data_IF_885879609621
#
_entry.id   IF_885879609621
#
_cell.length_a   1.000
_cell.length_b   1.000
_cell.length_c   1.000
_cell.angle_alpha   90.00
_cell.angle_beta   90.00
_cell.angle_gamma   90.00
#
_symmetry.space_group_name_H-M   'P 1'
#
loop_
_entity.id
_entity.type
_entity.pdbx_description
1 polymer ?
#
# COMPACT_ATOMS: atom_id res chain seq x y z
N UNK A 1 -7.34 31.97 6.07
CA UNK A 1 -8.59 31.35 6.25
C UNK A 1 -8.64 29.68 7.13
N UNK A 2 -9.48 29.92 7.42
CA UNK A 2 -10.17 28.63 8.21
C UNK A 2 -11.12 28.01 7.68
N UNK A 3 -11.50 25.98 7.78
CA UNK A 3 -12.14 25.30 7.00
C UNK A 3 -12.15 24.69 8.26
N UNK A 4 -14.13 24.08 8.18
CA UNK A 4 -14.42 23.25 8.79
C UNK A 4 -14.92 21.81 7.99
N UNK A 5 -13.91 20.53 8.15
CA UNK A 5 -14.20 19.65 7.32
C UNK A 5 -14.50 18.61 7.86
N UNK A 6 -14.95 18.38 9.52
CA UNK A 6 -15.53 17.49 10.20
C UNK A 6 -16.60 16.79 9.65
N UNK A 7 -16.74 15.69 9.46
CA UNK A 7 -17.96 14.64 9.42
C UNK A 7 -17.62 14.72 7.79
N UNK A 8 -17.02 15.11 6.71
CA UNK A 8 -16.69 14.85 5.62
C UNK A 8 -16.11 13.76 4.91
N UNK A 9 -16.55 12.78 4.28
CA UNK A 9 -15.64 11.60 3.63
C UNK A 9 -14.57 12.57 2.91
N UNK A 10 -13.34 11.73 2.50
CA UNK A 10 -12.45 11.50 1.50
C UNK A 10 -12.82 11.97 0.32
N UNK A 11 -13.29 12.48 -0.80
CA UNK A 11 -11.92 13.55 -0.80
C UNK A 11 -12.14 15.10 -0.67
N UNK A 12 -13.80 15.36 0.18
CA UNK A 12 -13.53 16.64 0.27
C UNK A 12 -12.90 17.91 0.96
N UNK A 13 -12.13 17.52 2.33
CA UNK A 13 -11.66 18.04 2.64
C UNK A 13 -10.29 18.38 2.39
N UNK A 14 -9.53 17.66 1.16
CA UNK A 14 -8.34 17.90 0.18
C UNK A 14 -8.76 18.37 -0.68
N UNK A 15 -10.31 18.69 -1.36
CA UNK A 15 -10.21 19.58 -2.56
C UNK A 15 -10.76 20.66 -1.92
N UNK A 16 -11.56 20.82 -0.50
CA UNK A 16 -11.98 22.35 -0.14
C UNK A 16 -10.49 22.99 -0.10
N UNK A 17 -9.70 22.23 0.65
CA UNK A 17 -8.40 23.04 1.12
C UNK A 17 -7.38 23.09 -0.14
N UNK A 18 -7.75 22.73 -1.01
CA UNK A 18 -6.84 22.84 -2.41
C UNK A 18 -7.29 24.03 -2.81
N UNK A 19 -8.71 24.18 -3.09
CA UNK A 19 -9.14 25.54 -3.67
C UNK A 19 -9.27 26.39 -2.72
N UNK A 20 -9.37 26.45 -1.45
CA UNK A 20 -8.40 27.31 -0.97
C UNK A 20 -7.01 27.86 -0.92
N UNK A 21 -6.55 27.01 -1.05
CA UNK A 21 -4.68 27.48 -0.86
C UNK A 21 -4.80 27.94 -2.39
N UNK A 22 -5.13 27.51 -3.53
CA UNK A 22 -5.44 28.31 -4.97
C UNK A 22 -6.09 29.72 -5.17
N UNK A 23 -6.94 30.36 -3.85
CA UNK A 23 -7.75 31.64 -3.57
C UNK A 23 -7.28 32.20 -3.29
N UNK A 24 -5.85 31.47 -1.97
CA UNK A 24 -5.31 32.73 -1.10
C UNK A 24 -4.21 33.36 -1.64
N UNK A 25 -3.24 34.13 -0.71
CA UNK A 25 -2.42 35.03 -1.32
C UNK A 25 -0.89 34.07 -0.77
N UNK A 26 0.10 34.74 -1.63
CA UNK A 26 1.17 33.84 -0.97
C UNK A 26 1.63 34.41 0.21
N UNK A 27 2.18 32.89 0.85
CA UNK A 27 2.57 32.71 2.26
C UNK A 27 1.51 32.46 3.00
N UNK A 28 0.22 33.34 2.54
CA UNK A 28 -1.15 32.23 3.37
C UNK A 28 -1.49 31.10 3.96
N UNK A 29 -1.64 31.14 5.21
CA UNK A 29 -1.82 29.89 5.93
C UNK A 29 -3.37 29.34 6.11
N UNK A 30 -3.70 28.09 5.58
CA UNK A 30 -5.21 27.60 5.43
C UNK A 30 -5.08 27.08 7.53
N UNK A 31 -5.99 27.05 7.79
CA UNK A 31 -6.72 26.54 8.85
C UNK A 31 -7.76 25.38 8.64
N UNK A 32 -7.52 24.02 8.86
CA UNK A 32 -8.76 22.93 8.22
C UNK A 32 -8.51 22.15 9.77
N UNK A 33 -10.01 22.54 10.02
CA UNK A 33 -10.61 21.01 11.36
C UNK A 33 -11.26 19.48 10.56
N UNK A 34 -10.53 18.71 10.97
CA UNK A 34 -11.07 17.34 10.72
C UNK A 34 -10.98 16.49 11.66
N UNK A 35 -11.83 15.39 11.42
CA UNK A 35 -12.24 14.69 12.77
C UNK A 35 -11.70 13.41 12.66
N UNK A 36 -10.64 12.95 12.05
CA UNK A 36 -9.99 11.72 12.32
C UNK A 36 -8.42 11.73 11.96
N UNK A 37 -7.60 10.95 12.06
CA UNK A 37 -6.30 11.41 11.79
C UNK A 37 -5.91 11.06 10.41
N UNK A 38 -6.80 10.44 9.61
CA UNK A 38 -6.49 9.59 8.18
C UNK A 38 -6.85 11.20 7.89
N UNK A 39 -7.34 12.00 7.69
CA UNK A 39 -7.81 12.78 7.04
C UNK A 39 -6.76 14.19 7.17
N UNK A 40 -6.13 14.20 8.21
CA UNK A 40 -4.52 15.05 8.91
C UNK A 40 -3.84 14.36 7.77
N UNK A 41 -3.33 13.17 7.36
CA UNK A 41 -2.51 11.96 6.53
C UNK A 41 -2.90 12.66 5.56
N UNK A 42 -3.89 12.74 5.53
CA UNK A 42 -4.11 13.14 3.43
C UNK A 42 -3.97 14.11 2.97
N UNK A 43 -4.21 15.28 4.36
CA UNK A 43 -3.79 16.60 4.03
C UNK A 43 -2.68 17.54 3.90
N UNK A 44 -1.70 16.33 5.01
CA UNK A 44 0.03 16.36 4.36
C UNK A 44 -0.03 16.03 3.44
N UNK A 45 -0.31 14.48 2.73
CA UNK A 45 0.15 14.32 1.51
C UNK A 45 -0.28 15.17 0.31
N UNK A 46 -1.30 15.65 0.13
CA UNK A 46 -1.69 16.86 -0.91
C UNK A 46 -0.47 17.48 -0.66
N UNK A 47 -0.37 18.75 0.70
CA UNK A 47 0.49 19.68 0.87
C UNK A 47 2.08 18.89 0.60
N UNK A 48 2.74 17.75 0.81
CA UNK A 48 4.07 17.10 0.61
C UNK A 48 4.35 17.23 -1.16
N UNK A 49 3.33 16.51 -1.92
CA UNK A 49 2.69 16.60 -2.89
C UNK A 49 3.19 17.73 -3.87
N UNK A 50 2.55 18.97 -3.31
CA UNK A 50 2.70 20.07 -3.68
C UNK A 50 3.90 21.10 -3.32
N UNK A 51 4.95 20.41 -2.39
CA UNK A 51 5.80 21.48 -1.88
C UNK A 51 5.45 22.10 -0.68
N UNK A 52 4.35 22.38 -0.13
CA UNK A 52 3.68 23.05 1.00
C UNK A 52 4.22 22.67 2.49
N UNK A 53 4.09 23.88 3.17
CA UNK A 53 4.33 23.68 4.61
C UNK A 53 3.22 23.31 5.00
N UNK A 54 3.30 22.17 5.99
CA UNK A 54 2.46 21.32 6.85
C UNK A 54 2.19 21.50 7.80
N UNK A 55 1.66 21.41 8.88
CA UNK A 55 1.62 21.07 10.50
C UNK A 55 0.32 20.78 11.04
N UNK A 56 0.01 20.27 11.82
CA UNK A 56 -0.83 19.57 12.82
C UNK A 56 -1.53 18.95 13.95
N UNK A 57 -1.71 19.37 14.78
CA UNK A 57 -2.39 19.48 16.10
C UNK A 57 -3.45 18.52 16.34
N UNK A 58 -3.59 17.91 17.75
CA UNK A 58 -4.52 17.37 17.76
C UNK A 58 -5.19 17.90 18.80
N UNK A 59 -7.04 18.42 19.11
CA UNK A 59 -7.29 19.46 19.45
C UNK A 59 -8.49 18.54 20.58
N UNK A 60 -8.50 17.44 20.46
CA UNK A 60 -9.76 17.19 20.87
C UNK A 60 -9.11 15.14 20.49
N UNK A 61 -10.48 14.56 21.49
CA UNK A 61 -10.31 12.91 20.96
C UNK A 61 -10.17 12.57 19.81
N UNK A 62 -11.77 13.13 18.71
CA UNK A 62 -11.81 12.96 17.61
C UNK A 62 -11.74 14.75 16.95
N UNK A 63 -10.75 15.27 17.25
CA UNK A 63 -10.82 16.37 16.08
C UNK A 63 -9.19 16.95 16.56
N UNK A 64 -8.89 17.32 15.26
CA UNK A 64 -7.34 17.69 14.70
C UNK A 64 -7.27 18.85 13.73
N UNK A 65 -6.85 20.01 14.27
CA UNK A 65 -6.69 20.83 12.90
C UNK A 65 -5.13 20.86 12.55
N UNK A 66 -5.59 21.05 11.16
CA UNK A 66 -4.21 21.13 10.24
C UNK A 66 -3.94 22.51 9.61
N UNK A 67 -2.86 22.98 9.21
CA UNK A 67 -2.26 24.24 8.89
C UNK A 67 -1.33 23.67 7.84
N UNK A 68 -2.04 24.38 6.56
CA UNK A 68 -1.07 24.78 5.29
C UNK A 68 -0.78 25.63 5.01
N UNK A 69 0.32 25.72 4.08
CA UNK A 69 1.07 27.57 3.78
C UNK A 69 1.08 27.26 2.41
N UNK A 70 -0.08 28.24 1.85
CA UNK A 70 0.53 28.54 0.09
C UNK A 70 1.90 29.01 -0.12
N UNK A 71 2.31 28.17 -1.02
CA UNK A 71 3.62 28.99 -1.01
C UNK A 71 4.13 30.25 -1.35
N UNK A 72 5.06 30.97 -0.67
CA UNK A 72 5.30 32.26 -1.36
C UNK A 72 5.23 32.47 -2.56
N UNK A 73 5.13 33.50 -3.29
CA UNK A 73 4.75 34.18 -4.77
C UNK A 73 6.33 33.93 -5.40
N UNK A 74 7.08 32.44 -5.74
CA UNK A 74 8.10 32.41 -6.23
C UNK A 74 8.49 31.24 -7.05
N UNK A 75 8.75 30.68 -7.82
CA UNK A 75 9.17 28.96 -8.52
C UNK A 75 10.16 28.96 -7.57
N UNK A 76 9.97 27.52 -6.92
CA UNK A 76 11.35 26.50 -6.92
C UNK A 76 11.21 25.16 -6.56
N UNK A 77 11.82 24.71 -7.40
CA UNK A 77 11.88 23.46 -7.40
C UNK A 77 13.03 23.27 -6.23
N UNK A 78 12.61 22.03 -5.54
CA UNK A 78 14.31 21.78 -4.70
C UNK A 78 14.47 22.19 -3.34
N UNK A 79 13.84 21.30 -2.33
CA UNK A 79 14.75 21.09 -1.09
C UNK A 79 14.44 20.10 -0.57
N UNK A 80 14.57 18.64 -0.39
CA UNK A 80 14.13 17.67 0.44
C UNK A 80 15.86 17.63 1.07
N UNK A 81 16.10 18.15 2.55
CA UNK A 81 17.25 17.51 3.01
C UNK A 81 17.24 17.78 4.70
N UNK A 82 17.03 16.64 5.39
CA UNK A 82 17.17 16.58 7.11
C UNK A 82 16.51 16.76 7.97
N UNK A 83 15.52 15.37 8.27
CA UNK A 83 15.43 15.12 9.52
C UNK A 83 16.11 14.36 10.47
N UNK A 84 17.03 14.84 11.27
CA UNK A 84 17.83 13.98 12.11
C UNK A 84 17.57 13.88 13.49
N UNK A 85 16.82 13.32 14.18
CA UNK A 85 16.09 13.83 16.05
C UNK A 85 16.26 11.86 16.17
N UNK A 86 17.01 11.64 16.93
CA UNK A 86 17.73 11.60 18.25
C UNK A 86 16.75 11.21 19.23
N UNK A 87 16.82 9.79 19.93
CA UNK A 87 16.32 9.23 20.71
C UNK A 87 16.71 9.55 22.20
N UNK A 88 15.67 9.85 23.18
CA UNK A 88 16.05 9.38 24.55
C UNK A 88 15.67 8.63 25.31
N UNK A 89 16.18 7.30 25.82
CA UNK A 89 15.37 6.53 26.69
C UNK A 89 15.97 6.68 27.66
N UNK A 90 14.17 6.00 28.67
CA UNK A 90 14.48 5.99 30.29
C UNK A 90 14.00 4.21 29.87
N UNK A 91 14.60 3.86 31.25
CA UNK A 91 14.60 2.70 31.73
C UNK A 91 13.55 1.50 32.90
N UNK A 92 13.33 0.77 32.99
CA UNK A 92 13.42 -0.37 33.93
C UNK A 92 12.07 -0.29 35.21
N UNK A 93 11.64 -1.31 35.06
CA UNK A 93 11.08 -2.08 36.62
C UNK A 93 10.62 -3.01 36.15
N UNK A 94 11.45 -3.78 37.20
CA UNK A 94 11.40 -5.43 37.69
C UNK A 94 9.75 -5.37 38.74
N UNK A 95 9.60 -6.83 38.62
CA UNK A 95 8.22 -7.44 39.37
C UNK A 95 7.47 -8.61 38.69
N UNK A 96 8.13 -9.54 39.83
CA UNK A 96 8.35 -11.02 39.72
C UNK A 96 6.58 -11.52 39.61
N UNK A 97 6.23 -12.80 39.43
CA UNK A 97 4.94 -13.55 40.18
C UNK A 97 4.52 -14.49 39.02
N UNK A 98 5.43 -16.09 39.10
CA UNK A 98 4.68 -17.08 38.85
C UNK A 98 3.87 -17.69 40.10
N UNK A 99 3.04 -18.32 40.09
CA UNK A 99 2.66 -19.92 39.11
C UNK A 99 1.39 -20.34 38.46
N UNK A 100 1.61 -21.39 38.44
CA UNK A 100 0.24 -22.53 37.98
C UNK A 100 0.87 -23.64 36.88
N UNK A 101 1.44 -24.25 37.15
CA UNK A 101 1.54 -25.99 36.44
C UNK A 101 -0.19 -26.46 36.95
N UNK A 102 -0.96 -26.87 36.08
CA UNK A 102 -1.72 -28.39 36.21
C UNK A 102 -1.67 -29.10 34.87
N UNK A 103 -1.27 -30.52 35.06
CA UNK A 103 -0.95 -31.59 33.97
C UNK A 103 -2.63 -32.00 33.67
N UNK A 104 -2.70 -32.54 32.76
CA UNK A 104 -3.94 -33.33 32.34
C UNK A 104 -3.65 -34.23 31.14
N UNK A 105 -2.90 -35.63 31.14
CA UNK A 105 -2.99 -36.53 30.64
C UNK A 105 -4.28 -36.95 30.29
N UNK A 106 -4.52 -37.41 28.49
CA UNK A 106 -5.93 -38.63 28.53
C UNK A 106 -5.92 -38.87 27.10
N UNK A 107 -4.78 -40.18 26.61
CA UNK A 107 -4.69 -41.00 25.46
C UNK A 107 -6.08 -41.36 24.71
N UNK A 108 -5.91 -41.77 23.59
CA UNK A 108 -7.04 -42.39 22.68
C UNK A 108 -6.47 -42.56 21.08
N UNK A 109 -6.41 -43.81 20.79
CA UNK A 109 -5.97 -44.66 19.42
C UNK A 109 -6.97 -43.96 18.55
N UNK A 110 -6.23 -44.52 17.17
CA UNK A 110 -6.37 -45.25 16.18
C UNK A 110 -7.10 -45.05 14.83
N UNK A 111 -6.45 -44.67 14.00
CA UNK A 111 -7.49 -45.18 12.49
C UNK A 111 -6.33 -44.41 11.17
N UNK A 112 -5.73 -45.64 11.06
CA UNK A 112 -4.72 -45.85 9.59
C UNK A 112 -5.64 -46.26 8.59
N UNK A 113 -5.21 -45.94 7.31
CA UNK A 113 -5.04 -46.32 6.29
C UNK A 113 -4.39 -45.51 5.06
N UNK A 114 -3.43 -45.91 4.08
CA UNK A 114 -2.60 -45.50 3.33
C UNK A 114 -3.37 -46.11 2.57
N UNK A 115 -3.33 -45.69 1.19
CA UNK A 115 -2.76 -46.62 -0.10
C UNK A 115 -2.42 -45.41 -1.51
N UNK A 116 -1.26 -45.77 -1.84
CA UNK A 116 -1.41 -45.26 -3.00
C UNK A 116 -1.32 -46.05 -4.39
N UNK A 117 -1.15 -45.61 -5.49
CA UNK A 117 -1.48 -46.37 -6.96
C UNK A 117 -1.54 -44.98 -7.71
N UNK A 118 -0.13 -44.77 -8.49
CA UNK A 118 1.01 -44.64 -9.23
C UNK A 118 -0.05 -44.91 -11.06
N UNK A 119 0.33 -43.88 -11.71
CA UNK A 119 -0.12 -44.08 -13.17
C UNK A 119 0.62 -42.46 -13.75
N UNK A 120 1.58 -42.74 -14.40
CA UNK A 120 2.52 -41.67 -15.47
C UNK A 120 3.11 -43.68 -16.48
N UNK A 121 3.36 -43.31 -17.76
CA UNK A 121 3.79 -41.94 -18.19
C UNK A 121 3.14 -41.67 -19.83
N UNK A 122 3.77 -40.51 -20.22
CA UNK A 122 3.45 -40.34 -21.73
C UNK A 122 4.87 -39.06 -22.25
N UNK A 123 5.96 -39.98 -22.38
CA UNK A 123 6.87 -38.98 -22.98
C UNK A 123 6.48 -38.59 -24.55
N UNK A 124 7.69 -37.43 -25.09
CA UNK A 124 7.81 -37.28 -26.41
C UNK A 124 8.48 -35.72 -26.59
N UNK A 125 9.83 -36.21 -25.78
CA UNK A 125 11.25 -35.12 -26.39
C UNK A 125 11.24 -34.85 -27.43
N UNK A 126 11.12 -34.10 -28.41
CA UNK A 126 11.77 -33.94 -30.18
C UNK A 126 12.80 -33.23 -29.54
N UNK A 127 14.38 -33.68 -29.88
CA UNK A 127 15.35 -33.75 -29.71
C UNK A 127 16.02 -32.40 -31.29
N UNK A 128 15.80 -31.05 -32.09
CA UNK A 128 16.64 -31.14 -32.92
C UNK A 128 17.93 -29.74 -32.46
N UNK A 129 19.28 -30.62 -32.48
CA UNK A 129 20.53 -30.34 -32.27
C UNK A 129 20.64 -29.19 -33.55
N UNK A 130 21.12 -27.83 -33.00
CA UNK A 130 22.14 -27.13 -34.16
C UNK A 130 22.87 -26.14 -33.62
N UNK A 131 24.36 -25.78 -33.70
CA UNK A 131 25.19 -25.63 -32.51
C UNK A 131 24.99 -23.82 -32.94
N UNK A 132 25.11 -23.11 -31.72
CA UNK A 132 26.05 -22.08 -31.29
C UNK A 132 26.25 -21.40 -32.28
N UNK A 133 26.04 -19.88 -31.90
CA UNK A 133 27.05 -18.48 -31.70
C UNK A 133 26.83 -17.87 -29.92
N UNK A 134 27.60 -17.57 -29.42
CA UNK A 134 27.64 -16.99 -27.98
C UNK A 134 27.26 -15.58 -27.67
N UNK A 135 26.52 -15.26 -26.55
CA UNK A 135 26.20 -14.23 -25.79
C UNK A 135 26.41 -14.79 -24.18
N UNK A 136 27.48 -14.10 -23.75
CA UNK A 136 27.79 -14.26 -21.97
C UNK A 136 26.32 -14.12 -21.67
N UNK A 137 25.64 -14.77 -20.67
CA UNK A 137 24.47 -14.90 -20.22
C UNK A 137 24.17 -13.15 -19.55
N UNK A 138 23.52 -12.02 -19.90
CA UNK A 138 23.30 -11.05 -18.99
C UNK A 138 23.22 -11.29 -17.98
N UNK A 139 23.87 -11.03 -16.70
CA UNK A 139 23.59 -11.02 -15.34
C UNK A 139 22.48 -10.50 -15.54
N UNK A 140 21.59 -11.21 -14.64
CA UNK A 140 20.07 -10.36 -14.42
C UNK A 140 19.91 -9.25 -13.74
N UNK A 141 19.91 -7.87 -14.92
CA UNK A 141 19.36 -6.92 -13.92
C UNK A 141 17.69 -7.09 -13.34
N UNK A 142 17.52 -7.06 -12.57
CA UNK A 142 16.19 -6.65 -12.22
C UNK A 142 15.56 -5.85 -13.02
N UNK A 143 14.31 -6.61 -13.14
CA UNK A 143 13.33 -5.30 -14.23
C UNK A 143 13.43 -4.50 -13.83
N UNK A 144 13.60 -3.51 -13.77
CA UNK A 144 13.29 -1.88 -13.35
C UNK A 144 12.00 -1.22 -14.07
N UNK A 145 11.45 -0.86 -12.63
CA UNK A 145 10.09 -0.62 -13.22
C UNK A 145 10.05 0.36 -14.42
N UNK A 146 9.40 -0.07 -15.59
CA UNK A 146 9.25 0.57 -16.61
C UNK A 146 8.25 1.76 -16.34
N UNK A 147 8.64 2.98 -16.33
CA UNK A 147 8.09 4.31 -15.62
C UNK A 147 6.74 4.84 -15.69
N UNK A 148 6.11 3.80 -17.03
CA UNK A 148 4.65 4.19 -17.62
C UNK A 148 3.72 2.92 -17.27
N UNK A 149 3.73 1.98 -16.59
CA UNK A 149 2.65 0.58 -15.96
C UNK A 149 2.28 0.94 -14.64
N UNK A 150 1.09 1.07 -14.74
CA UNK A 150 -0.03 1.49 -13.48
C UNK A 150 -0.95 0.00 -13.69
N UNK A 151 -0.58 -0.55 -12.36
CA UNK A 151 -1.39 -1.90 -11.83
C UNK A 151 -2.43 -0.95 -11.11
N UNK A 152 -4.07 -1.08 -11.29
CA UNK A 152 -5.52 -0.70 -10.50
C UNK A 152 -5.94 -1.84 -10.05
N UNK A 153 -6.09 -2.24 -8.97
CA UNK A 153 -6.79 -3.36 -7.98
C UNK A 153 -7.67 -3.19 -6.90
N UNK A 154 -8.87 -2.84 -7.60
CA UNK A 154 -9.85 -2.47 -6.92
C UNK A 154 -10.74 -2.90 -6.35
N UNK A 155 -10.45 -4.27 -6.09
CA UNK A 155 -11.35 -5.32 -5.23
C UNK A 155 -10.27 -6.55 -4.90
N UNK A 156 -10.24 -7.66 -3.53
CA UNK A 156 -10.11 -8.65 -3.92
C UNK A 156 -10.33 -10.10 -4.20
N UNK A 157 -11.23 -9.72 -5.12
CA UNK A 157 -11.47 -10.93 -5.80
C UNK A 157 -11.45 -10.24 -7.64
N UNK A 158 -10.86 -11.19 -8.45
CA UNK A 158 -10.50 -10.80 -10.06
C UNK A 158 -11.88 -11.12 -10.69
N UNK A 159 -12.36 -10.01 -11.44
CA UNK A 159 -14.00 -10.77 -12.15
C UNK A 159 -15.22 -10.74 -11.12
N UNK A 160 -16.22 -11.33 -11.79
CA UNK A 160 -17.65 -11.47 -11.34
C UNK A 160 -18.03 -12.26 -11.39
N UNK A 161 -18.64 -12.95 -10.03
CA UNK A 161 -18.85 -14.51 -10.20
C UNK A 161 -18.84 -15.09 -8.86
N UNK A 162 -18.61 -15.82 -8.94
CA UNK A 162 -18.34 -16.96 -7.71
C UNK A 162 -16.81 -16.27 -6.61
N UNK A 163 -17.32 -15.49 -5.64
CA UNK A 163 -16.23 -15.05 -4.50
C UNK A 163 -14.83 -16.01 -4.71
N UNK A 164 -15.03 -17.45 -3.94
CA UNK A 164 -13.67 -18.25 -3.97
C UNK A 164 -12.82 -18.11 -5.12
N UNK A 165 -13.18 -18.34 -6.13
CA UNK A 165 -12.84 -18.80 -7.68
C UNK A 165 -12.17 -17.31 -7.88
N UNK A 166 -12.63 -16.15 -7.22
CA UNK A 166 -12.25 -14.93 -7.22
C UNK A 166 -11.29 -14.07 -7.01
N UNK A 167 -11.29 -14.83 -5.44
CA UNK A 167 -10.07 -14.47 -4.32
C UNK A 167 -8.72 -15.60 -4.83
N UNK A 168 -9.25 -16.77 -5.38
CA UNK A 168 -8.17 -17.69 -6.03
C UNK A 168 -7.43 -16.84 -7.36
N UNK A 169 -8.02 -16.49 -8.24
CA UNK A 169 -7.99 -15.92 -9.52
C UNK A 169 -6.91 -14.06 -9.10
N UNK A 170 -7.46 -13.05 -8.03
CA UNK A 170 -6.82 -12.15 -7.50
C UNK A 170 -5.59 -12.82 -6.74
N UNK A 171 -5.79 -13.99 -6.00
CA UNK A 171 -4.03 -13.98 -5.44
C UNK A 171 -2.98 -14.55 -6.88
N UNK A 172 -3.47 -15.48 -7.81
CA UNK A 172 -2.72 -15.67 -9.32
C UNK A 172 -2.33 -14.73 -9.63
N UNK A 173 -2.97 -13.78 -9.88
CA UNK A 173 -2.83 -12.09 -10.52
C UNK A 173 -1.64 -11.78 -9.84
N UNK A 174 -1.67 -11.08 -9.26
CA UNK A 174 -0.29 -10.92 -7.69
C UNK A 174 0.33 -11.28 -8.03
N UNK A 175 0.81 -12.84 -8.01
CA UNK A 175 1.70 -13.68 -8.15
C UNK A 175 2.09 -13.48 -9.17
N UNK A 176 1.72 -13.58 -10.63
CA UNK A 176 1.98 -13.42 -11.84
C UNK A 176 2.58 -12.53 -12.66
N UNK A 177 1.93 -11.20 -11.75
CA UNK A 177 2.13 -9.52 -11.70
C UNK A 177 3.56 -9.78 -11.41
N UNK A 178 3.98 -10.31 -10.05
CA UNK A 178 5.56 -10.35 -9.58
C UNK A 178 6.29 -10.83 -10.48
N UNK A 179 6.26 -11.65 -11.04
CA UNK A 179 7.22 -12.91 -11.73
C UNK A 179 7.29 -12.61 -13.22
N UNK A 180 6.36 -11.02 -13.97
CA UNK A 180 6.79 -10.39 -14.97
C UNK A 180 8.38 -9.74 -15.43
N UNK A 181 8.49 -10.11 -16.50
CA UNK A 181 10.11 -8.85 -17.09
C UNK A 181 9.47 -7.60 -16.73
N UNK A 182 8.53 -7.37 -17.23
CA UNK A 182 7.86 -5.84 -17.37
C UNK A 182 7.14 -5.35 -15.77
N UNK A 183 7.38 -5.05 -14.88
CA UNK A 183 7.25 -4.39 -13.53
C UNK A 183 6.46 -3.16 -13.56
N UNK A 184 5.21 -2.99 -13.27
CA UNK A 184 4.23 -1.55 -12.72
C UNK A 184 5.82 -1.12 -11.93
N UNK A 185 5.33 0.21 -12.69
CA UNK A 185 5.94 1.19 -11.45
C UNK A 185 5.04 1.40 -10.42
N UNK A 186 4.08 1.40 -10.18
CA UNK A 186 2.94 1.32 -9.34
C UNK A 186 2.02 0.33 -9.47
N UNK A 187 1.64 -0.33 -7.76
CA UNK A 187 0.60 -1.33 -7.42
C UNK A 187 -0.60 -0.31 -6.62
N UNK A 188 -1.90 0.77 -7.57
CA UNK A 188 -2.81 1.23 -6.73
C UNK A 188 -3.79 0.23 -6.18
N UNK A 189 -4.08 0.30 -4.66
CA UNK A 189 -4.72 -0.70 -3.92
C UNK A 189 -6.28 0.32 -3.46
N UNK A 190 -7.37 0.34 -3.72
CA UNK A 190 -8.31 0.52 -3.42
C UNK A 190 -9.80 -0.31 -2.99
N UNK A 191 -10.59 0.45 -2.90
CA UNK A 191 -12.07 -0.22 -2.40
C UNK A 191 -11.74 -1.74 -1.59
N UNK A 192 -12.22 -3.23 -2.31
CA UNK A 192 -11.39 -4.26 -1.86
C UNK A 192 -10.75 -4.58 -1.77
N UNK A 193 -9.75 -4.05 -2.85
CA UNK A 193 -7.89 -4.07 -2.91
C UNK A 193 -7.34 -3.62 -1.29
N UNK A 194 -7.94 -2.90 -1.22
CA UNK A 194 -7.21 -2.46 0.28
C UNK A 194 -7.19 -3.87 1.00
N UNK A 195 -8.04 -4.89 1.42
CA UNK A 195 -7.64 -5.80 1.86
C UNK A 195 -6.27 -6.78 1.51
N UNK A 196 -5.68 -6.65 0.39
CA UNK A 196 -4.41 -7.49 -0.43
C UNK A 196 -3.08 -6.98 0.53
N UNK A 197 -3.05 -5.83 0.72
CA UNK A 197 -1.94 -5.46 1.61
C UNK A 197 -2.08 -5.70 3.03
N UNK A 198 -3.09 -5.93 3.72
CA UNK A 198 -3.01 -5.63 5.00
C UNK A 198 -2.96 -7.28 6.03
N UNK A 199 -2.76 -7.33 7.07
CA UNK A 199 -2.85 -8.78 7.52
C UNK A 199 -4.14 -9.73 7.49
N UNK A 200 -3.69 -10.64 7.39
CA UNK A 200 -4.66 -11.86 7.06
C UNK A 200 -4.93 -12.14 5.51
N UNK A 201 -3.95 -11.47 4.16
CA UNK A 201 -4.09 -11.25 2.98
C UNK A 201 -2.71 -12.47 2.61
N UNK A 202 -3.15 -13.54 1.99
CA UNK A 202 -2.50 -14.29 1.12
C UNK A 202 -1.45 -13.65 0.13
N UNK A 203 -2.12 -12.36 0.23
CA UNK A 203 -1.25 -11.43 -1.06
C UNK A 203 -0.03 -10.97 -0.37
N UNK A 204 0.20 -11.22 1.05
CA UNK A 204 0.99 -10.01 1.51
C UNK A 204 2.56 -10.30 0.93
N UNK A 205 3.23 -11.68 0.87
CA UNK A 205 4.25 -11.74 0.15
C UNK A 205 4.62 -11.40 -1.34
N UNK A 206 3.90 -12.14 -1.62
CA UNK A 206 3.69 -11.28 -3.47
C UNK A 206 3.90 -10.02 -3.75
N UNK A 207 3.30 -9.11 -2.58
CA UNK A 207 3.66 -7.64 -3.08
C UNK A 207 4.17 -7.58 -2.37
N UNK A 208 4.99 -7.70 -1.40
CA UNK A 208 6.60 -6.94 -0.72
C UNK A 208 7.45 -7.75 -1.47
N UNK A 209 7.14 -9.13 -2.55
CA UNK A 209 8.14 -9.36 -3.60
C UNK A 209 8.50 -7.87 -4.68
N UNK A 210 7.23 -8.01 -5.07
CA UNK A 210 6.99 -6.22 -5.83
C UNK A 210 7.94 -5.44 -5.18
N UNK A 211 7.41 -4.85 -4.07
CA UNK A 211 8.32 -3.64 -3.41
C UNK A 211 9.87 -4.01 -3.62
N UNK A 212 10.45 -4.91 -2.91
CA UNK A 212 11.82 -5.36 -3.10
C UNK A 212 12.30 -5.31 -4.94
N UNK A 213 11.67 -5.32 -5.45
CA UNK A 213 11.94 -5.45 -7.25
C UNK A 213 11.48 -3.93 -7.47
N UNK A 214 11.36 -2.66 -6.46
CA UNK A 214 11.46 -1.44 -6.99
C UNK A 214 9.37 -1.20 -7.14
N UNK A 215 8.68 -1.79 -7.14
CA UNK A 215 7.17 -1.47 -7.31
C UNK A 215 7.03 -0.57 -6.27
N UNK A 216 6.48 0.80 -6.45
CA UNK A 216 5.54 1.36 -5.39
C UNK A 216 3.87 0.79 -5.02
N UNK A 217 4.21 0.48 -3.84
CA UNK A 217 3.14 -0.01 -3.36
C UNK A 217 2.00 0.97 -1.93
N UNK A 218 0.75 1.39 -3.23
CA UNK A 218 -0.27 2.12 -2.38
C UNK A 218 -1.51 1.74 -1.92
N UNK A 219 -2.35 1.75 -0.65
CA UNK A 219 -3.47 1.85 -0.56
C UNK A 219 -4.26 2.94 0.02
N UNK A 220 -5.17 2.96 -0.09
CA UNK A 220 -6.43 3.88 -0.09
C UNK A 220 -6.63 3.91 1.36
N UNK A 221 -6.00 5.57 2.14
CA UNK A 221 -6.62 5.29 3.31
C UNK A 221 -7.75 5.68 3.80
N UNK A 222 -8.88 6.43 3.03
CA UNK A 222 -10.30 6.37 3.71
C UNK A 222 -10.46 4.89 2.97
N UNK A 223 -9.99 3.32 2.43
CA UNK A 223 -10.55 2.06 2.51
C UNK A 223 -10.09 1.72 3.48
N UNK A 224 -8.68 1.60 4.63
CA UNK A 224 -8.38 1.26 5.44
C UNK A 224 -9.26 1.71 6.54
N UNK A 225 -9.88 2.89 6.90
CA UNK A 225 -10.59 3.44 7.57
C UNK A 225 -11.98 2.77 7.62
N UNK A 226 -12.53 2.91 6.52
CA UNK A 226 -14.05 2.16 6.08
C UNK A 226 -13.58 0.81 6.89
N UNK A 227 -12.76 0.01 6.10
CA UNK A 227 -12.96 -1.53 6.93
C UNK A 227 -12.35 -2.02 7.69
N UNK A 228 -11.85 -0.78 8.83
CA UNK A 228 -11.55 -0.94 10.03
C UNK A 228 -10.21 -1.46 9.96
N UNK A 229 -9.46 -1.32 9.10
CA UNK A 229 -7.37 -2.19 9.16
C UNK A 229 -6.79 -0.99 9.13
N UNK A 230 -7.32 0.21 9.95
CA UNK A 230 -6.18 0.65 10.57
C UNK A 230 -4.83 -0.12 11.09
N UNK A 231 -3.91 0.55 11.29
CA UNK A 231 -2.51 -0.67 11.85
C UNK A 231 -2.25 -1.51 11.10
N UNK A 232 -3.27 -2.09 10.06
CA UNK A 232 -3.42 -3.99 9.82
C UNK A 232 -2.71 -3.61 8.79
N UNK A 233 -2.03 -2.37 7.60
CA UNK A 233 -1.07 -2.63 6.71
C UNK A 233 0.00 -2.87 6.72
N UNK A 234 0.57 -3.89 5.73
CA UNK A 234 1.46 -4.92 5.84
C UNK A 234 2.81 -4.42 5.06
N UNK A 235 2.56 -3.66 3.49
CA UNK A 235 3.06 -3.51 2.53
C UNK A 235 2.72 -2.10 2.19
N UNK A 236 3.50 -2.11 1.88
CA UNK A 236 3.32 -0.30 0.61
C UNK A 236 3.29 0.87 1.72
N UNK A 237 2.72 2.03 0.93
CA UNK A 237 2.18 3.26 1.83
C UNK A 237 1.05 3.52 1.83
N UNK A 238 0.24 4.49 2.33
CA UNK A 238 -1.20 4.75 2.61
C UNK A 238 -1.12 6.01 1.02
N UNK A 239 -2.09 5.82 0.60
CA UNK A 239 -2.40 7.12 -0.58
C UNK A 239 -3.81 7.24 -0.15
N UNK A 240 -4.34 8.25 -1.08
CA UNK A 240 -5.47 9.10 -1.35
C UNK A 240 -5.96 9.52 -2.84
N UNK A 241 -7.58 9.72 -2.54
CA UNK A 241 -7.79 9.35 -3.93
C UNK A 241 -7.06 10.58 -5.43
N UNK A 242 -6.83 11.41 -5.00
CA UNK A 242 -5.83 12.42 -5.74
C UNK A 242 -4.30 11.86 -6.22
N UNK A 243 -3.51 11.66 -5.41
CA UNK A 243 -2.58 10.74 -5.93
C UNK A 243 -3.21 9.47 -6.91
N UNK A 244 -4.34 8.87 -6.16
CA UNK A 244 -4.70 7.79 -7.57
C UNK A 244 -4.94 8.49 -8.35
N UNK A 245 -5.56 9.12 -8.71
CA UNK A 245 -6.06 9.74 -9.58
C UNK A 245 -5.11 10.36 -10.95
N UNK A 246 -4.04 11.42 -10.11
CA UNK A 246 -2.70 11.53 -10.64
C UNK A 246 -2.46 10.60 -11.29
N UNK A 247 -1.62 9.40 -10.97
CA UNK A 247 -1.01 7.96 -11.37
C UNK A 247 -1.73 7.35 -12.12
N UNK A 248 -3.03 7.59 -12.09
CA UNK A 248 -3.94 6.61 -13.38
C UNK A 248 -3.89 7.37 -14.53
N UNK A 249 -3.87 8.69 -14.51
CA UNK A 249 -3.62 9.73 -15.42
C UNK A 249 -2.28 9.79 -15.90
N UNK A 250 -1.20 9.65 -15.53
CA UNK A 250 -0.25 10.16 -16.08
C UNK A 250 0.60 8.31 -16.62
N UNK A 251 -0.15 7.50 -16.69
CA UNK A 251 0.20 6.13 -17.11
C UNK A 251 -0.15 6.26 -18.07
N UNK A 252 1.18 5.32 -18.60
CA UNK A 252 0.91 5.03 -20.27
C UNK A 252 0.22 3.91 -20.20
N UNK A 253 0.30 2.70 -19.34
CA UNK A 253 -0.82 1.78 -19.73
C UNK A 253 -1.36 1.65 -18.10
N UNK A 254 -2.32 0.95 -17.74
CA UNK A 254 -3.48 0.69 -17.13
C UNK A 254 -3.63 -0.72 -16.79
N UNK A 255 -3.18 -1.51 -16.36
CA UNK A 255 -3.78 -2.85 -15.70
C UNK A 255 -4.63 -2.92 -14.86
N UNK A 256 -6.04 -3.49 -15.04
CA UNK A 256 -7.27 -3.40 -14.03
C UNK A 256 -7.70 -5.17 -14.18
N UNK A 257 -7.00 -6.21 -13.35
CA UNK A 257 -7.60 -7.21 -13.38
C UNK A 257 -9.55 -7.38 -12.68
#
# INVERSE_FOLDING_TARGET
>A
MRLDERGKQCPLPVVETRKALEAAGPGETIEVVVDNEIAVQNLRKMADHKGLEFRSEKTGEREFTAWVRAAEGGTVAAALAGQGTGEPGVAAGQGAGEPGAAEGQGAGRSGAAASQVAGEPGAAAAQASGRSDGCPAPACCPPAADGGIVAVISSNCMGQGDDTLGKLLMKGFIYALSQQEQLPRTVLLYNGGAFLSCEGSDSVEDLRELEAQGVEILTCGTCLNHYGLEGKLQVGGVTNMYEIAERMTGARLLVRP
#
